data_IF_997997042894
#
_entry.id   IF_997997042894
#
_cell.length_a   1.000
_cell.length_b   1.000
_cell.length_c   1.000
_cell.angle_alpha   90.00
_cell.angle_beta   90.00
_cell.angle_gamma   90.00
#
_symmetry.space_group_name_H-M   'P 1'
#
loop_
_entity.id
_entity.type
_entity.pdbx_description
1 polymer ?
#
# COMPACT_ATOMS: atom_id res chain seq x y z
N UNK A 1 -6.76 19.80 3.47
CA UNK A 1 -5.65 18.53 3.03
C UNK A 1 -5.61 17.71 3.50
N UNK A 2 -5.04 16.38 3.31
CA UNK A 2 -5.40 15.26 3.51
C UNK A 2 -4.53 15.18 4.91
N UNK A 3 -5.10 14.20 5.51
CA UNK A 3 -4.16 13.65 6.77
C UNK A 3 -2.93 12.42 6.35
N UNK A 4 -3.38 11.81 5.10
CA UNK A 4 -2.49 10.95 4.24
C UNK A 4 -2.32 10.82 2.88
N UNK A 5 -1.19 10.39 2.75
CA UNK A 5 -0.88 10.55 0.77
C UNK A 5 -0.96 9.17 0.78
N UNK A 6 -1.31 9.09 -0.64
CA UNK A 6 -1.20 7.92 -1.45
C UNK A 6 -0.53 8.68 -2.67
N UNK A 7 0.02 8.13 -3.06
CA UNK A 7 0.40 8.03 -4.72
C UNK A 7 0.54 6.60 -5.53
N UNK A 8 0.30 6.55 -6.94
CA UNK A 8 1.15 5.62 -7.76
C UNK A 8 2.15 6.58 -8.66
N UNK A 9 3.56 5.81 -8.37
CA UNK A 9 4.29 6.35 -9.37
C UNK A 9 5.30 5.32 -9.63
N UNK A 10 5.18 5.20 -11.33
CA UNK A 10 6.85 4.63 -11.46
C UNK A 10 5.98 2.61 -11.05
N UNK A 11 5.21 3.02 -10.90
CA UNK A 11 4.92 0.95 -10.15
C UNK A 11 4.99 1.08 -8.61
N UNK A 12 4.96 2.12 -8.02
CA UNK A 12 5.34 1.93 -6.68
C UNK A 12 4.56 3.01 -6.21
N UNK A 13 3.70 1.88 -5.21
CA UNK A 13 2.99 2.70 -4.18
C UNK A 13 3.21 3.71 -3.46
N UNK A 14 3.31 4.93 -3.35
CA UNK A 14 4.24 5.65 -2.05
C UNK A 14 3.26 6.35 -1.02
N UNK A 15 3.61 5.92 0.47
CA UNK A 15 2.80 6.83 1.40
C UNK A 15 3.19 7.19 1.84
N UNK A 16 2.41 8.15 2.89
CA UNK A 16 3.44 9.09 3.46
C UNK A 16 1.82 9.65 4.97
N UNK A 17 2.42 10.20 5.86
CA UNK A 17 1.89 11.54 6.26
C UNK A 17 1.34 12.74 6.35
N UNK A 18 0.13 13.11 6.21
CA UNK A 18 -0.25 14.59 5.64
C UNK A 18 0.02 15.43 6.80
N UNK A 19 -1.39 16.04 6.92
CA UNK A 19 -1.45 16.82 8.15
C UNK A 19 -1.74 16.21 9.07
N UNK A 20 -1.51 16.37 10.72
CA UNK A 20 -1.40 16.34 11.63
C UNK A 20 -2.94 15.43 11.97
N UNK A 21 -3.36 14.30 12.53
CA UNK A 21 -4.52 13.73 12.86
C UNK A 21 -4.36 12.74 13.78
N UNK A 22 -5.53 12.10 14.00
CA UNK A 22 -5.61 10.63 15.04
C UNK A 22 -5.99 9.59 13.87
N UNK A 23 -5.79 8.71 14.29
CA UNK A 23 -5.74 7.27 13.73
C UNK A 23 -6.92 6.94 12.94
N UNK A 24 -7.94 7.03 13.72
CA UNK A 24 -9.27 7.64 13.33
C UNK A 24 -9.65 8.29 11.91
N UNK A 25 -9.24 9.03 11.84
CA UNK A 25 -8.63 10.28 10.68
C UNK A 25 -8.41 9.79 9.56
N UNK A 26 -7.06 9.28 10.51
CA UNK A 26 -5.88 9.17 8.75
C UNK A 26 -6.64 7.80 8.25
N UNK A 27 -7.16 6.63 9.12
CA UNK A 27 -7.84 5.62 8.20
C UNK A 27 -8.91 5.80 7.24
N UNK A 28 -10.14 7.23 7.71
CA UNK A 28 -10.96 7.44 6.89
C UNK A 28 -10.25 8.20 5.29
N UNK A 29 -8.99 8.94 5.89
CA UNK A 29 -8.25 9.52 4.32
C UNK A 29 -8.01 8.62 3.71
N UNK A 30 -6.74 7.64 4.22
CA UNK A 30 -6.68 6.63 3.31
C UNK A 30 -7.54 5.80 2.66
N UNK A 31 -8.40 5.63 3.17
CA UNK A 31 -9.64 3.88 2.69
C UNK A 31 -10.33 5.33 1.76
N UNK A 32 -10.72 6.39 1.67
CA UNK A 32 -10.92 7.41 0.87
C UNK A 32 -10.57 7.44 -0.63
N UNK A 33 -9.15 7.84 -0.13
CA UNK A 33 -8.49 7.91 -1.32
C UNK A 33 -7.77 7.05 -1.83
N UNK A 34 -7.89 5.38 -1.49
CA UNK A 34 -8.04 4.13 -2.63
C UNK A 34 -9.34 4.10 -3.12
N UNK A 35 -10.12 4.44 -2.69
CA UNK A 35 -11.30 4.41 -3.33
C UNK A 35 -11.74 5.12 -4.56
N UNK A 36 -11.30 6.41 -4.82
CA UNK A 36 -10.67 7.16 -5.21
C UNK A 36 -9.83 6.76 -6.73
N UNK A 37 -8.50 6.43 -6.18
CA UNK A 37 -7.57 5.74 -6.72
C UNK A 37 -8.51 4.43 -7.50
N UNK A 38 -8.87 3.64 -7.22
CA UNK A 38 -9.66 2.62 -7.84
C UNK A 38 -10.82 2.48 -9.06
N UNK A 39 -12.05 3.92 -8.44
CA UNK A 39 -13.07 4.39 -8.80
C UNK A 39 -12.06 5.08 -10.22
N UNK A 40 -11.33 5.76 -10.38
CA UNK A 40 -10.13 6.48 -11.74
C UNK A 40 -9.71 5.48 -12.21
N UNK A 41 -9.37 4.23 -12.02
CA UNK A 41 -9.08 3.45 -13.12
C UNK A 41 -6.93 3.09 -12.39
N UNK A 42 -6.77 3.95 -11.52
CA UNK A 42 -5.05 4.09 -11.12
C UNK A 42 -4.78 3.01 -10.31
N UNK A 43 -5.25 2.53 -9.75
CA UNK A 43 -5.21 0.79 -9.52
C UNK A 43 -5.29 0.11 -10.40
N UNK A 44 -4.65 0.33 -11.32
CA UNK A 44 -5.37 -1.38 -12.68
C UNK A 44 -5.20 -2.63 -12.12
N UNK A 45 -4.67 -2.75 -11.17
CA UNK A 45 -4.01 -4.26 -10.48
C UNK A 45 -2.28 -4.54 -11.49
N UNK A 46 -2.58 -5.85 -11.15
CA UNK A 46 -1.50 -6.69 -11.55
C UNK A 46 -0.44 -7.40 -10.64
N UNK A 47 0.12 -8.65 -10.78
CA UNK A 47 1.31 -9.79 -10.64
C UNK A 47 1.35 -8.98 -9.17
N UNK A 48 2.20 -8.05 -8.75
CA UNK A 48 2.90 -7.28 -7.67
C UNK A 48 2.66 -5.78 -7.67
N UNK A 49 2.27 -5.58 -6.11
CA UNK A 49 2.66 -3.93 -5.96
C UNK A 49 3.65 -3.99 -4.84
N UNK A 50 4.15 -2.66 -5.35
CA UNK A 50 5.64 -2.46 -3.69
C UNK A 50 4.59 -1.15 -3.24
N UNK A 51 4.86 -1.69 -1.90
CA UNK A 51 4.16 0.13 -1.29
C UNK A 51 5.86 0.60 -0.42
N UNK A 52 5.96 2.25 -0.69
CA UNK A 52 7.18 2.77 0.24
C UNK A 52 6.77 3.62 1.06
N UNK A 53 6.98 3.76 2.18
CA UNK A 53 6.51 5.00 3.01
C UNK A 53 6.40 4.38 4.32
N UNK A 54 6.24 5.59 5.23
CA UNK A 54 6.11 5.47 6.41
C UNK A 54 4.43 4.95 7.03
N UNK A 55 4.03 4.59 8.00
CA UNK A 55 2.57 3.41 7.86
C UNK A 55 2.23 3.22 9.20
N UNK A 56 0.95 3.71 10.11
CA UNK A 56 0.66 3.13 11.09
C UNK A 56 0.12 1.54 10.79
N UNK A 57 0.16 1.32 11.89
CA UNK A 57 -0.47 -0.16 11.99
C UNK A 57 -2.39 0.00 11.26
N UNK A 58 -2.86 0.45 12.28
CA UNK A 58 -4.64 0.40 10.88
C UNK A 58 -4.03 0.70 9.50
N UNK A 59 -3.69 1.92 9.38
CA UNK A 59 -3.72 1.92 7.72
C UNK A 59 -2.72 0.98 7.12
N UNK A 60 -2.28 0.28 7.52
CA UNK A 60 -1.57 -1.60 6.65
C UNK A 60 -2.31 -2.48 6.73
N UNK A 61 -3.34 -2.55 7.81
CA UNK A 61 -4.78 -3.10 7.47
C UNK A 61 -5.59 -2.38 6.24
N UNK A 62 -5.83 -1.06 6.52
CA UNK A 62 -6.59 -0.62 5.17
C UNK A 62 -6.64 -0.89 4.12
N UNK A 63 -4.68 -0.58 3.78
CA UNK A 63 -4.15 -0.88 2.40
C UNK A 63 -4.51 -2.09 2.08
N UNK A 64 -4.09 -3.34 3.32
CA UNK A 64 -3.67 -4.66 2.90
C UNK A 64 -5.07 -5.27 2.66
N UNK A 65 -6.13 -4.56 3.02
CA UNK A 65 -8.10 -5.17 2.94
C UNK A 65 -8.49 -5.00 1.12
N UNK A 66 -7.77 -3.25 0.79
CA UNK A 66 -8.48 -3.23 -0.30
C UNK A 66 -7.24 -3.58 -1.76
N UNK A 67 -5.98 -3.42 -1.71
CA UNK A 67 -4.93 -3.83 -2.49
C UNK A 67 -4.63 -5.54 -2.65
N UNK A 68 -5.53 -6.40 -1.52
CA UNK A 68 -5.18 -7.95 -1.72
C UNK A 68 -5.96 -8.51 -2.36
N UNK A 69 -7.62 -7.18 -3.02
CA UNK A 69 -8.61 -7.95 -4.10
C UNK A 69 -8.26 -7.60 -5.35
N UNK A 70 -7.08 -6.22 -5.70
CA UNK A 70 -6.64 -5.65 -6.56
C UNK A 70 -5.44 -6.23 -7.29
N UNK A 71 -4.24 -6.87 -6.71
CA UNK A 71 -3.06 -7.22 -7.02
C UNK A 71 -2.75 -8.68 -6.55
N UNK A 72 -1.49 -9.61 -7.29
CA UNK A 72 -1.98 -10.70 -6.96
C UNK A 72 -0.70 -11.14 -6.02
N UNK A 73 0.57 -9.98 -5.65
CA UNK A 73 1.00 -10.02 -4.38
C UNK A 73 0.90 -8.41 -3.92
N UNK A 74 1.57 -8.23 -2.60
CA UNK A 74 1.77 -6.79 -2.17
C UNK A 74 3.34 -6.57 -1.48
N UNK A 75 4.08 -6.30 -1.34
CA UNK A 75 5.24 -6.16 -0.74
C UNK A 75 5.47 -4.98 -0.42
N UNK A 76 6.14 -4.28 0.81
CA UNK A 76 6.60 -3.73 1.88
C UNK A 76 7.77 -2.76 1.76
N UNK A 77 8.61 -1.96 1.68
CA UNK A 77 10.00 -1.69 1.58
C UNK A 77 10.19 -1.29 3.31
N UNK A 78 11.21 -2.54 3.31
CA UNK A 78 11.91 -2.46 4.91
C UNK A 78 13.21 -1.87 5.10
N UNK A 79 13.46 -0.79 5.60
CA UNK A 79 14.27 0.10 5.29
C UNK A 79 15.92 -0.29 5.90
N UNK A 80 15.56 -1.65 7.36
CA UNK A 80 16.76 -2.52 7.20
C UNK A 80 17.01 -3.68 7.13
N UNK A 81 16.62 -3.71 5.86
CA UNK A 81 16.80 -5.25 4.90
C UNK A 81 16.92 -4.02 3.58
N UNK A 82 17.41 -2.79 3.61
CA UNK A 82 17.04 -2.49 1.89
C UNK A 82 15.97 -2.77 0.44
N UNK A 83 15.13 -3.84 1.12
CA UNK A 83 14.63 -4.28 -0.10
C UNK A 83 12.92 -4.27 0.60
N UNK A 84 11.82 -4.32 -0.40
CA UNK A 84 10.65 -4.79 -0.21
C UNK A 84 10.41 -6.68 0.06
N UNK A 85 9.70 -6.48 0.87
CA UNK A 85 9.32 -8.01 1.69
C UNK A 85 7.70 -8.22 1.55
N UNK A 86 7.59 -9.36 0.37
CA UNK A 86 6.26 -10.11 0.51
C UNK A 86 5.53 -10.05 1.14
N UNK A 87 4.00 -9.49 1.67
CA UNK A 87 3.42 -9.59 2.93
C UNK A 87 2.09 -10.23 2.50
N UNK A 88 1.56 -10.02 1.17
CA UNK A 88 0.59 -10.57 0.42
C UNK A 88 0.77 -11.50 -0.51
N UNK A 89 0.22 -12.66 -0.72
CA UNK A 89 0.28 -13.44 -1.79
C UNK A 89 -1.13 -14.37 -2.30
N UNK A 90 -1.42 -13.77 -3.49
CA UNK A 90 -2.76 -15.19 -3.82
C UNK A 90 -1.97 -15.60 -5.31
N UNK A 91 -0.94 -15.22 -5.42
CA UNK A 91 0.38 -15.32 -6.74
C UNK A 91 1.31 -16.33 -6.32
N UNK A 92 1.57 -17.47 -7.01
CA UNK A 92 2.01 -18.01 -6.38
C UNK A 92 3.40 -18.07 -7.27
N UNK A 93 4.06 -17.08 -7.44
CA UNK A 93 5.52 -17.02 -7.83
C UNK A 93 5.93 -16.19 -6.87
N UNK A 94 5.10 -16.09 -6.28
CA UNK A 94 5.81 -15.24 -4.80
C UNK A 94 5.15 -15.93 -3.33
N UNK A 95 6.40 -15.94 -2.57
CA UNK A 95 6.04 -16.43 -1.51
C UNK A 95 5.93 -15.61 -0.09
N UNK A 96 5.09 -15.31 0.98
CA UNK A 96 5.18 -15.07 1.77
C UNK A 96 6.60 -14.55 2.40
N UNK A 97 6.77 -13.32 2.76
CA UNK A 97 8.62 -13.37 3.60
C UNK A 97 9.50 -13.30 1.89
N UNK A 98 9.15 -13.20 0.69
CA UNK A 98 10.29 -13.04 -0.51
C UNK A 98 10.81 -11.68 -0.31
N UNK A 99 12.32 -11.75 -0.56
CA UNK A 99 12.71 -10.54 -0.92
C UNK A 99 13.03 -10.05 -2.33
N UNK A 100 12.26 -8.52 -2.30
CA UNK A 100 12.55 -8.10 -3.93
C UNK A 100 13.45 -6.81 -3.24
N UNK A 101 13.62 -6.35 -4.94
CA UNK A 101 14.13 -5.14 -5.46
C UNK A 101 12.93 -4.12 -5.53
#
# INVERSE_FOLDING_TARGET
MSSYKIELKEGILRINFGESAQNDQIVRDAAARLEEMATSGELAGGPLLKINGPISIPVAFVLAHKLAHIYGAVAFYDPKLSKYVVSITHNPSYKLGDLID
#
